data_IF_876470765454
#
_entry.id   IF_876470765454
#
_cell.length_a   1.000
_cell.length_b   1.000
_cell.length_c   1.000
_cell.angle_alpha   90.00
_cell.angle_beta   90.00
_cell.angle_gamma   90.00
#
_symmetry.space_group_name_H-M   'P 1'
#
loop_
_entity.id
_entity.type
_entity.pdbx_description
1 polymer ?
#
# COMPACT_ATOMS: atom_id res chain seq x y z
N UNK A 1 13.60 -36.25 20.79
CA UNK A 1 12.98 -34.79 21.66
C UNK A 1 13.84 -33.96 21.32
N UNK A 2 14.69 -33.62 21.52
CA UNK A 2 15.41 -31.98 21.45
C UNK A 2 15.12 -31.11 20.01
N UNK A 3 14.96 -32.40 18.91
CA UNK A 3 14.18 -31.29 17.69
C UNK A 3 12.97 -30.53 17.80
N UNK A 4 12.02 -31.52 18.30
CA UNK A 4 10.51 -30.97 18.39
C UNK A 4 10.43 -29.80 19.52
N UNK A 5 11.71 -29.58 20.52
CA UNK A 5 11.60 -28.34 21.58
C UNK A 5 12.24 -26.97 20.99
N UNK A 6 13.08 -27.59 19.64
CA UNK A 6 14.20 -26.25 19.17
C UNK A 6 12.71 -25.65 18.06
N UNK A 7 11.83 -26.58 17.27
CA UNK A 7 11.19 -26.46 16.45
C UNK A 7 9.66 -25.62 17.10
N UNK A 8 9.02 -25.71 18.54
CA UNK A 8 8.32 -25.49 19.06
C UNK A 8 8.33 -23.84 19.54
N UNK A 9 10.08 -23.78 20.21
CA UNK A 9 10.69 -22.54 20.55
C UNK A 9 10.52 -21.81 19.19
N UNK A 10 10.91 -22.05 18.06
CA UNK A 10 10.64 -20.88 17.01
C UNK A 10 9.92 -21.14 16.52
N UNK A 11 8.84 -21.66 16.66
CA UNK A 11 7.41 -21.23 16.60
C UNK A 11 6.63 -20.28 18.08
N UNK A 12 7.04 -20.08 18.73
CA UNK A 12 6.81 -19.45 19.51
C UNK A 12 7.54 -17.79 20.03
N UNK A 13 8.45 -18.05 19.32
CA UNK A 13 9.24 -17.32 18.73
C UNK A 13 8.86 -15.93 17.88
N UNK A 14 8.64 -16.48 16.94
CA UNK A 14 7.41 -16.06 15.46
C UNK A 14 6.41 -15.34 16.15
N UNK A 15 5.74 -16.18 16.84
CA UNK A 15 4.71 -15.88 16.83
C UNK A 15 4.38 -14.53 18.29
N UNK A 16 5.68 -14.49 18.69
CA UNK A 16 5.56 -13.61 19.89
C UNK A 16 6.59 -12.34 19.17
N UNK A 17 6.93 -12.11 18.42
CA UNK A 17 7.66 -11.32 17.41
C UNK A 17 6.49 -10.48 16.55
N UNK A 18 5.34 -11.17 15.67
CA UNK A 18 4.36 -10.75 15.05
C UNK A 18 3.62 -9.87 15.54
N UNK A 19 3.28 -10.70 16.93
CA UNK A 19 2.36 -9.31 17.57
C UNK A 19 2.88 -7.92 18.20
N UNK A 20 4.04 -8.09 18.28
CA UNK A 20 4.55 -6.99 18.94
C UNK A 20 4.62 -5.61 17.51
N UNK A 21 4.60 -6.51 16.39
CA UNK A 21 4.50 -5.08 15.37
C UNK A 21 3.41 -5.18 15.32
N UNK A 22 1.95 -5.34 15.30
CA UNK A 22 0.60 -5.73 15.31
C UNK A 22 0.24 -4.68 15.96
N UNK A 23 0.96 -4.41 17.72
CA UNK A 23 1.01 -3.63 18.75
C UNK A 23 1.39 -2.56 18.34
N UNK A 24 2.70 -2.02 18.06
CA UNK A 24 3.33 -0.98 17.42
C UNK A 24 2.39 -0.46 16.29
N UNK A 25 2.22 -1.32 15.16
CA UNK A 25 1.41 -0.55 14.23
C UNK A 25 0.13 0.39 14.26
N UNK A 26 -0.20 -0.52 15.47
CA UNK A 26 -1.62 0.23 16.02
C UNK A 26 -1.51 1.30 16.89
N UNK A 27 -0.39 1.22 17.56
CA UNK A 27 -0.07 2.22 18.99
C UNK A 27 0.56 3.93 18.01
N UNK A 28 1.29 3.42 16.73
CA UNK A 28 1.90 4.82 15.89
C UNK A 28 1.07 4.83 14.36
N UNK A 29 0.04 4.17 13.76
CA UNK A 29 -0.53 4.22 12.31
C UNK A 29 -1.91 4.19 13.06
N UNK A 30 -2.64 5.41 12.47
CA UNK A 30 -4.01 5.17 13.13
C UNK A 30 -5.42 5.31 11.74
N UNK A 31 -6.39 4.65 12.12
CA UNK A 31 -6.89 4.83 10.64
C UNK A 31 -7.51 5.96 9.70
N UNK A 32 -7.58 6.87 10.57
CA UNK A 32 -7.66 8.55 10.37
C UNK A 32 -6.11 9.11 9.23
N UNK A 33 -5.10 8.71 9.77
CA UNK A 33 -4.06 9.11 8.61
C UNK A 33 -4.33 8.40 7.27
N UNK A 34 -4.16 7.00 7.57
CA UNK A 34 -4.72 5.72 6.22
C UNK A 34 -5.79 6.57 5.14
N UNK A 35 -7.00 6.77 6.04
CA UNK A 35 -7.95 7.65 5.45
C UNK A 35 -7.63 8.61 4.89
N UNK A 36 -6.69 9.96 4.81
CA UNK A 36 -6.36 11.24 4.69
C UNK A 36 -5.67 10.72 3.49
N UNK A 37 -5.08 10.02 3.69
CA UNK A 37 -4.31 10.05 2.83
C UNK A 37 -4.60 9.49 1.80
N UNK A 38 -5.92 8.38 1.83
CA UNK A 38 -6.21 7.92 0.43
C UNK A 38 -7.46 9.14 0.05
N UNK A 39 -8.14 9.91 0.81
CA UNK A 39 -8.76 10.95 0.78
C UNK A 39 -8.05 12.27 -0.39
N UNK A 40 -6.67 12.55 0.19
CA UNK A 40 -5.56 13.69 -0.52
C UNK A 40 -5.38 12.95 -1.96
N UNK A 41 -4.92 11.56 -1.67
CA UNK A 41 -4.63 11.14 -3.29
C UNK A 41 -5.64 11.02 -4.60
N UNK A 42 -7.09 10.81 -3.86
CA UNK A 42 -7.63 11.03 -4.85
C UNK A 42 -8.18 11.98 -5.01
N UNK A 43 -8.59 13.29 -4.34
CA UNK A 43 -7.81 14.87 -4.60
C UNK A 43 -7.18 15.34 -5.48
N UNK A 44 -5.73 14.83 -5.44
CA UNK A 44 -4.79 14.91 -6.13
C UNK A 44 -5.50 14.30 -7.46
N UNK A 45 -5.33 13.21 -7.57
CA UNK A 45 -6.07 12.68 -9.03
C UNK A 45 -7.14 13.08 -9.75
N UNK A 46 -8.20 13.40 -8.90
CA UNK A 46 -9.27 14.29 -9.63
C UNK A 46 -8.86 15.69 -10.09
N UNK A 47 -7.76 16.25 -9.48
CA UNK A 47 -7.14 17.71 -9.85
C UNK A 47 -5.80 17.74 -11.51
N UNK A 48 -5.37 16.48 -11.74
CA UNK A 48 -5.06 15.94 -12.96
C UNK A 48 -5.88 16.35 -14.31
N UNK A 49 -5.49 17.24 -15.66
CA UNK A 49 -6.16 17.65 -16.60
C UNK A 49 -6.71 16.29 -17.12
N UNK A 50 -8.08 16.46 -17.77
CA UNK A 50 -8.71 15.45 -18.18
C UNK A 50 -8.29 14.90 -19.44
N UNK A 51 -7.53 15.80 -20.51
CA UNK A 51 -6.78 15.02 -21.46
C UNK A 51 -5.73 14.12 -21.11
N UNK A 52 -5.31 13.63 -20.06
CA UNK A 52 -5.03 12.13 -19.32
C UNK A 52 -5.76 11.18 -19.25
N UNK A 53 -6.85 11.73 -19.32
CA UNK A 53 -7.87 10.51 -18.83
C UNK A 53 -8.69 9.95 -20.40
N UNK A 54 -8.65 10.55 -21.56
CA UNK A 54 -9.28 10.33 -22.57
C UNK A 54 -9.74 8.66 -23.07
N UNK A 55 -8.67 8.19 -22.74
CA UNK A 55 -8.38 7.16 -22.96
C UNK A 55 -8.92 6.03 -21.98
N UNK A 56 -9.75 6.01 -21.58
CA UNK A 56 -10.25 5.53 -20.10
C UNK A 56 -11.58 5.66 -19.51
N UNK A 57 -12.42 6.33 -20.09
CA UNK A 57 -13.97 7.26 -19.89
C UNK A 57 -15.21 6.97 -21.08
N UNK A 58 -15.10 6.10 -21.90
CA UNK A 58 -16.60 5.85 -23.03
C UNK A 58 -17.52 5.81 -21.76
N UNK A 59 -17.91 6.23 -21.52
CA UNK A 59 -19.69 5.84 -20.93
C UNK A 59 -20.76 5.06 -21.73
N UNK A 60 -21.09 3.83 -20.98
CA UNK A 60 -22.33 3.31 -21.53
C UNK A 60 -23.09 2.77 -20.39
N UNK A 61 -25.18 3.04 -20.72
CA UNK A 61 -25.79 3.22 -20.28
C UNK A 61 -25.93 4.07 -18.96
N UNK A 62 -27.51 4.96 -18.77
CA UNK A 62 -27.50 5.55 -17.88
C UNK A 62 -28.06 4.45 -17.03
N UNK A 63 -28.61 5.02 -15.80
CA UNK A 63 -29.37 4.07 -14.74
C UNK A 63 -30.56 5.76 -14.30
N UNK A 64 -32.10 5.94 -14.89
CA UNK A 64 -32.88 6.55 -14.57
C UNK A 64 -33.28 6.19 -12.90
N UNK A 65 -33.87 7.11 -12.25
CA UNK A 65 -33.96 6.92 -11.14
C UNK A 65 -35.31 6.20 -10.84
N UNK A 66 -34.71 5.21 -9.89
CA UNK A 66 -35.07 5.20 -8.50
C UNK A 66 -35.22 4.35 -7.87
N UNK A 67 -35.18 4.38 -6.31
CA UNK A 67 -35.54 3.69 -5.08
C UNK A 67 -34.26 2.25 -4.45
N UNK A 68 -33.69 2.11 -3.67
CA UNK A 68 -33.41 1.26 -2.99
C UNK A 68 -32.26 0.81 -3.15
N UNK A 69 -31.00 -0.13 -2.26
CA UNK A 69 -29.90 -0.65 -2.47
C UNK A 69 -28.28 -0.21 -2.86
N UNK A 70 -28.06 0.88 -2.30
CA UNK A 70 -26.46 0.97 -2.84
C UNK A 70 -25.26 0.53 -2.20
N UNK A 71 -25.12 -0.72 -1.79
CA UNK A 71 -23.63 -1.47 -1.19
C UNK A 71 -22.99 -2.13 -2.07
N UNK A 72 -21.88 -2.39 -2.06
CA UNK A 72 -20.93 -3.19 -3.11
C UNK A 72 -20.93 -3.25 -4.01
N UNK A 73 -20.40 -2.45 -5.09
CA UNK A 73 -18.85 -2.55 -5.88
C UNK A 73 -17.59 -1.26 -6.39
N UNK A 74 -16.75 -1.49 -5.72
CA UNK A 74 -15.70 -0.74 -6.26
C UNK A 74 -14.37 -1.33 -7.01
N UNK A 75 -14.67 -2.05 -7.61
CA UNK A 75 -13.39 -3.10 -8.12
C UNK A 75 -13.91 -3.41 -9.36
N UNK A 76 -13.52 -2.10 -10.28
CA UNK A 76 -13.47 -2.78 -11.78
C UNK A 76 -13.40 -1.53 -12.60
N UNK A 77 -12.36 -0.56 -12.60
CA UNK A 77 -12.06 0.40 -14.15
C UNK A 77 -10.29 0.94 -13.91
N UNK A 78 -9.84 -0.36 -14.21
CA UNK A 78 -8.16 0.67 -14.62
C UNK A 78 -7.58 -0.37 -15.83
N UNK A 79 -8.67 -0.26 -16.58
CA UNK A 79 -8.44 -1.57 -17.85
C UNK A 79 -8.47 -0.58 -19.42
N UNK A 80 -7.29 0.13 -19.82
CA UNK A 80 -6.20 -0.44 -20.95
C UNK A 80 -5.08 -0.40 -20.81
N UNK A 81 -4.29 -1.09 -21.74
CA UNK A 81 -2.76 -0.77 -21.74
C UNK A 81 -1.50 -1.55 -20.55
N UNK A 82 -2.69 -1.22 -19.37
CA UNK A 82 -2.14 -1.33 -18.05
C UNK A 82 -0.92 -2.51 -17.67
N UNK A 83 -1.03 -3.83 -18.85
CA UNK A 83 -0.73 -4.92 -18.14
C UNK A 83 0.56 -5.13 -17.05
N UNK A 84 2.05 -4.58 -17.65
CA UNK A 84 2.83 -4.82 -16.57
C UNK A 84 2.52 -4.10 -15.29
N UNK A 85 2.13 -3.06 -14.88
CA UNK A 85 1.52 -2.83 -13.31
C UNK A 85 1.08 -3.58 -12.84
N UNK A 86 -0.19 -3.91 -13.60
CA UNK A 86 -0.88 -4.85 -12.64
C UNK A 86 -0.54 -6.27 -12.53
N UNK A 87 -0.02 -6.74 -13.33
CA UNK A 87 1.07 -8.49 -13.21
C UNK A 87 1.97 -8.17 -12.05
N UNK A 88 2.25 -6.91 -11.72
CA UNK A 88 3.50 -6.92 -10.62
C UNK A 88 2.50 -6.12 -9.63
N UNK A 89 2.03 -5.53 -9.09
CA UNK A 89 1.21 -5.30 -7.79
C UNK A 89 0.27 -6.13 -7.86
N UNK A 90 -0.08 -6.93 -8.92
CA UNK A 90 -0.74 -8.91 -8.96
C UNK A 90 0.14 -10.10 -8.22
N UNK A 91 1.16 -9.44 -8.34
CA UNK A 91 2.49 -10.36 -7.38
C UNK A 91 2.72 -10.21 -5.83
N UNK A 92 2.61 -9.22 -5.59
CA UNK A 92 2.58 -7.86 -4.32
C UNK A 92 1.21 -8.60 -3.62
N UNK A 93 0.09 -8.42 -4.35
CA UNK A 93 -1.13 -8.67 -3.68
C UNK A 93 -1.27 -9.82 -3.36
N UNK A 94 -0.98 -11.38 -3.61
CA UNK A 94 -0.89 -12.16 -3.39
C UNK A 94 -0.33 -12.53 -2.23
N UNK A 95 0.92 -12.39 -2.04
CA UNK A 95 1.60 -11.82 -0.80
C UNK A 95 1.27 -10.65 0.18
N UNK A 96 0.57 -9.95 0.12
CA UNK A 96 0.24 -8.90 1.08
C UNK A 96 -0.43 -8.96 2.61
N UNK A 97 -0.58 -10.21 2.60
CA UNK A 97 -1.25 -11.16 3.75
C UNK A 97 -0.08 -11.76 4.46
N UNK A 98 1.22 -11.64 3.82
CA UNK A 98 2.64 -12.25 4.05
C UNK A 98 3.85 -11.30 4.78
N UNK A 99 3.19 -10.10 4.16
CA UNK A 99 3.92 -8.42 4.38
C UNK A 99 4.20 -8.72 5.90
N UNK A 100 5.56 -7.90 6.27
CA UNK A 100 5.85 -7.77 7.34
C UNK A 100 6.21 -6.14 7.70
N UNK A 101 6.08 -5.40 8.79
CA UNK A 101 6.64 -4.27 9.03
C UNK A 101 7.94 -3.98 7.79
N UNK A 102 8.97 -4.37 7.86
CA UNK A 102 10.41 -4.39 6.96
C UNK A 102 9.97 -4.29 5.68
N UNK A 103 9.01 -4.95 5.07
CA UNK A 103 8.42 -5.03 3.79
C UNK A 103 7.72 -4.22 3.38
N UNK A 104 6.94 -3.58 4.33
CA UNK A 104 5.89 -2.51 4.44
C UNK A 104 6.93 -0.56 4.15
N UNK A 105 8.02 -0.92 5.04
CA UNK A 105 9.01 0.42 4.78
C UNK A 105 9.61 0.28 3.59
N UNK A 106 9.98 -1.09 3.21
CA UNK A 106 10.67 -0.53 1.85
C UNK A 106 10.16 -0.34 0.39
N UNK A 107 8.65 -0.85 0.32
CA UNK A 107 7.81 -0.37 -0.26
C UNK A 107 7.24 1.20 -0.39
N UNK A 108 7.10 1.73 1.28
CA UNK A 108 7.29 3.36 1.23
C UNK A 108 8.48 3.91 0.23
N UNK A 109 9.51 3.13 0.45
CA UNK A 109 10.67 3.75 -0.05
C UNK A 109 10.78 4.03 -1.42
N UNK A 110 10.42 2.10 -2.02
CA UNK A 110 10.55 2.35 -3.28
C UNK A 110 9.65 3.75 -3.92
N UNK A 111 8.03 3.73 -3.41
CA UNK A 111 7.04 4.59 -3.53
C UNK A 111 7.60 6.07 -3.79
N UNK A 112 8.22 6.62 -2.61
CA UNK A 112 9.21 7.80 -2.44
C UNK A 112 10.01 8.10 -3.36
N UNK A 113 11.04 7.37 -3.67
CA UNK A 113 12.21 7.27 -4.67
C UNK A 113 11.88 7.18 -5.99
N UNK A 114 11.17 7.06 -6.43
CA UNK A 114 10.86 5.93 -7.69
C UNK A 114 9.34 6.76 -7.96
N UNK A 115 8.72 7.23 -7.27
CA UNK A 115 7.47 7.73 -7.87
C UNK A 115 7.24 8.83 -7.61
N UNK A 116 7.41 9.18 -6.13
CA UNK A 116 6.72 10.62 -5.45
C UNK A 116 7.91 11.76 -5.95
N UNK A 117 8.76 11.50 -5.48
CA UNK A 117 10.27 12.13 -5.52
C UNK A 117 10.10 12.90 -7.36
N UNK A 118 9.71 11.42 -8.57
CA UNK A 118 10.01 12.06 -9.57
C UNK A 118 8.78 12.91 -10.16
N UNK A 119 7.88 12.80 -9.50
CA UNK A 119 6.23 13.47 -9.86
C UNK A 119 6.37 14.70 -9.68
N UNK A 120 6.88 14.82 -8.37
CA UNK A 120 6.74 16.10 -7.65
C UNK A 120 7.57 17.09 -6.90
N UNK A 121 8.92 16.74 -7.32
CA UNK A 121 10.29 17.29 -7.24
C UNK A 121 10.46 18.85 -6.92
N UNK A 122 9.74 19.02 -8.59
CA UNK A 122 9.53 21.21 -8.53
C UNK A 122 8.03 21.33 -8.15
N UNK A 123 7.38 20.63 -7.62
CA UNK A 123 6.09 20.70 -7.66
C UNK A 123 5.15 21.64 -6.12
N UNK A 124 4.84 22.83 -6.79
CA UNK A 124 4.68 23.99 -5.26
C UNK A 124 3.29 23.25 -4.85
N UNK A 125 2.35 23.01 -5.20
CA UNK A 125 1.04 22.71 -5.21
C UNK A 125 1.02 22.33 -3.59
N UNK A 126 -0.35 22.50 -2.89
CA UNK A 126 -0.84 22.54 -1.85
C UNK A 126 -0.84 20.66 -1.70
N UNK A 127 -1.72 20.36 -2.36
CA UNK A 127 -2.12 18.90 -2.11
C UNK A 127 -1.18 17.87 -2.42
N UNK A 128 0.11 17.73 -3.39
CA UNK A 128 1.28 16.93 -3.16
C UNK A 128 2.30 17.21 -2.03
N UNK A 129 2.33 18.78 -1.39
CA UNK A 129 3.13 18.84 -0.11
C UNK A 129 2.12 17.72 0.94
N UNK A 130 0.70 18.45 0.99
CA UNK A 130 -0.01 17.80 2.30
C UNK A 130 -0.05 15.94 2.27
N UNK A 131 -0.33 15.48 0.77
CA UNK A 131 0.30 13.91 0.77
C UNK A 131 1.53 13.65 1.01
N UNK A 132 2.10 14.54 0.56
CA UNK A 132 4.25 14.19 1.46
C UNK A 132 4.00 14.08 2.49
N UNK A 133 3.71 15.16 3.45
CA UNK A 133 3.81 15.49 4.81
C UNK A 133 3.43 13.87 5.61
N UNK A 134 1.64 13.62 5.50
CA UNK A 134 1.63 12.40 6.00
C UNK A 134 2.30 11.25 5.57
N UNK A 135 2.61 11.05 4.38
CA UNK A 135 3.15 9.82 3.54
C UNK A 135 4.75 9.90 4.26
N UNK A 136 5.36 11.08 4.36
CA UNK A 136 6.59 10.72 5.49
C UNK A 136 6.18 10.52 6.87
N UNK A 137 5.32 10.67 7.75
CA UNK A 137 5.01 10.40 9.06
C UNK A 137 4.55 8.97 8.80
N UNK A 138 3.82 8.24 7.77
CA UNK A 138 3.46 7.03 7.84
C UNK A 138 5.17 6.42 7.68
N UNK A 139 6.08 6.60 6.70
CA UNK A 139 7.33 6.08 7.02
C UNK A 139 8.12 5.65 7.93
N UNK A 140 8.09 7.51 8.79
CA UNK A 140 8.85 7.06 9.94
C UNK A 140 7.95 6.40 10.85
N UNK A 141 7.11 6.35 11.20
CA UNK A 141 6.45 5.83 11.64
C UNK A 141 6.57 4.09 11.38
N UNK A 142 6.51 3.48 10.51
CA UNK A 142 6.93 2.03 9.99
C UNK A 142 8.49 1.41 10.06
N UNK A 143 9.46 3.10 10.18
CA UNK A 143 10.83 2.68 10.78
C UNK A 143 10.85 2.56 12.03
N UNK A 144 9.95 3.29 12.82
CA UNK A 144 10.05 2.38 14.50
C UNK A 144 9.52 1.02 14.79
N UNK A 145 8.57 0.96 14.16
CA UNK A 145 8.57 -0.41 14.32
C UNK A 145 8.97 -1.77 13.74
N UNK A 146 9.81 -1.58 12.81
CA UNK A 146 10.68 -2.13 12.03
C UNK A 146 12.15 -2.11 13.29
N UNK A 147 12.66 -1.27 13.91
CA UNK A 147 14.11 -1.21 15.15
C UNK A 147 13.20 -1.68 16.00
N UNK A 148 11.83 -1.39 16.50
CA UNK A 148 11.04 -2.77 17.51
C UNK A 148 10.89 -4.39 17.18
N UNK A 149 11.28 -4.35 15.94
CA UNK A 149 11.73 -5.78 15.89
C UNK A 149 11.96 -6.56 15.35
N UNK A 150 13.49 -5.63 15.10
CA UNK A 150 14.93 -6.34 14.47
C UNK A 150 14.81 -6.85 13.20
N UNK A 151 13.97 -6.75 12.17
CA UNK A 151 13.65 -7.55 11.50
C UNK A 151 13.99 -7.43 9.70
N UNK A 152 14.29 -8.67 9.20
CA UNK A 152 14.51 -8.72 7.78
C UNK A 152 13.20 -8.86 6.77
N UNK A 153 13.12 -8.57 6.28
CA UNK A 153 12.01 -8.83 4.69
C UNK A 153 11.13 -10.06 4.91
N UNK A 154 10.70 -10.35 4.79
CA UNK A 154 9.76 -11.72 5.05
C UNK A 154 10.04 -12.52 3.51
N UNK A 155 10.62 -13.70 3.81
CA UNK A 155 10.81 -14.51 2.36
C UNK A 155 9.98 -14.11 0.69
N UNK A 156 8.79 -13.43 0.71
CA UNK A 156 7.88 -12.99 -0.40
C UNK A 156 8.31 -11.94 -0.93
N UNK A 157 8.66 -10.83 0.46
CA UNK A 157 9.51 -9.76 0.46
C UNK A 157 10.72 -9.75 -0.55
N UNK A 158 11.69 -10.38 -0.03
CA UNK A 158 13.02 -11.19 -0.84
C UNK A 158 13.09 -11.32 -2.26
N UNK A 159 12.13 -12.41 -3.02
CA UNK A 159 11.15 -13.05 -3.79
C UNK A 159 10.74 -11.80 -4.93
N UNK A 160 10.74 -10.91 -4.15
CA UNK A 160 9.26 -10.15 -5.16
C UNK A 160 9.57 -8.38 -5.14
N UNK A 161 10.32 -8.13 -4.11
CA UNK A 161 10.27 -6.30 -3.85
C UNK A 161 11.19 -5.91 -5.08
N UNK A 162 12.34 -6.92 -5.41
CA UNK A 162 13.39 -6.21 -6.35
C UNK A 162 12.76 -6.13 -8.06
N UNK A 163 11.74 -7.67 -7.81
CA UNK A 163 11.28 -7.57 -9.07
C UNK A 163 10.34 -5.98 -9.44
N UNK A 164 9.39 -6.18 -8.47
CA UNK A 164 8.54 -4.91 -8.05
C UNK A 164 10.08 -3.48 -8.33
N UNK A 165 10.73 -3.15 -7.49
CA UNK A 165 11.64 -2.03 -7.12
C UNK A 165 12.15 -1.76 -8.86
N UNK A 166 12.71 -2.31 -9.56
CA UNK A 166 13.15 -2.32 -10.97
C UNK A 166 12.23 -2.15 -12.01
N UNK A 167 10.79 -2.53 -11.80
CA UNK A 167 9.94 -2.15 -12.72
C UNK A 167 9.50 -0.95 -12.26
N UNK A 168 9.62 -0.20 -10.72
CA UNK A 168 8.93 1.12 -10.51
C UNK A 168 10.28 1.93 -10.80
N UNK A 169 11.29 1.63 -10.97
CA UNK A 169 12.50 2.39 -11.62
C UNK A 169 12.26 2.87 -13.44
N UNK A 170 12.03 1.61 -14.01
CA UNK A 170 11.60 1.58 -15.52
C UNK A 170 10.40 2.15 -15.88
N UNK A 171 9.55 3.01 -14.78
CA UNK A 171 8.27 3.93 -15.19
C UNK A 171 8.22 4.61 -15.91
N UNK A 172 8.11 4.95 -17.64
CA UNK A 172 8.07 6.59 -17.69
C UNK A 172 7.05 7.44 -17.35
N UNK A 173 7.39 8.81 -17.45
CA UNK A 173 6.30 9.56 -16.56
C UNK A 173 5.17 9.82 -16.91
N UNK A 174 4.21 9.02 -17.89
CA UNK A 174 3.03 9.35 -18.18
C UNK A 174 2.73 7.96 -16.72
N UNK A 175 2.93 7.09 -16.37
CA UNK A 175 2.93 5.90 -16.06
C UNK A 175 3.08 6.29 -14.48
N UNK A 176 4.16 6.87 -13.70
CA UNK A 176 4.17 7.48 -12.62
C UNK A 176 2.94 8.05 -11.79
N UNK A 177 2.39 9.11 -12.82
CA UNK A 177 0.62 9.41 -12.82
C UNK A 177 -0.44 7.96 -11.83
N UNK A 178 -0.41 7.13 -12.50
CA UNK A 178 -0.77 5.54 -12.20
C UNK A 178 -0.33 4.89 -11.26
N UNK A 179 0.73 4.61 -11.06
CA UNK A 179 1.60 4.39 -9.48
C UNK A 179 1.14 5.02 -8.33
N UNK A 180 0.91 6.28 -8.76
CA UNK A 180 0.19 7.00 -7.67
C UNK A 180 -1.00 6.84 -7.11
N UNK A 181 -1.67 6.61 -8.10
CA UNK A 181 -3.07 6.42 -8.06
C UNK A 181 -3.50 5.05 -7.40
N UNK A 182 -2.44 4.14 -7.78
CA UNK A 182 -2.16 2.70 -7.56
C UNK A 182 -1.72 2.54 -6.05
N UNK A 183 -0.58 3.44 -5.57
CA UNK A 183 -0.49 3.58 -4.07
C UNK A 183 -1.81 3.09 -3.06
N UNK A 184 -2.77 3.63 -3.63
CA UNK A 184 -4.05 3.81 -2.54
C UNK A 184 -4.00 2.15 -2.16
N UNK A 185 -3.77 1.01 -3.00
CA UNK A 185 -3.67 -0.50 -2.58
C UNK A 185 -2.59 -1.17 -1.33
N UNK A 186 -1.55 -0.19 -1.62
CA UNK A 186 -0.53 -0.32 -0.88
C UNK A 186 -1.23 0.02 0.92
N UNK A 187 -1.92 1.26 1.05
CA UNK A 187 -2.56 1.64 2.05
C UNK A 187 -3.69 0.97 2.39
N UNK A 188 -4.90 0.41 1.44
CA UNK A 188 -5.30 -0.70 2.00
C UNK A 188 -4.44 -1.66 2.82
N UNK A 189 -3.45 -2.57 2.14
CA UNK A 189 -2.51 -3.30 3.04
C UNK A 189 -2.36 -2.87 3.96
N UNK A 190 -1.63 -1.82 4.51
CA UNK A 190 -0.87 -1.82 5.24
C UNK A 190 -2.52 -1.33 6.72
N UNK A 191 -3.67 -1.05 6.28
CA UNK A 191 -4.91 -1.18 7.28
C UNK A 191 -4.94 -2.56 7.54
N UNK A 192 -4.91 -3.48 6.47
CA UNK A 192 -5.27 -5.04 6.85
C UNK A 192 -4.25 -5.78 7.75
N UNK A 193 -2.64 -5.16 7.48
CA UNK A 193 -1.92 -5.60 8.37
C UNK A 193 -1.89 -4.92 10.18
N UNK A 194 -2.95 -3.78 10.24
CA UNK A 194 -3.43 -3.25 11.21
C UNK A 194 -4.37 -3.86 11.83
N UNK A 195 -5.47 -4.45 11.16
CA UNK A 195 -6.68 -5.06 11.64
C UNK A 195 -6.46 -6.52 12.06
N UNK A 196 -5.70 -7.24 11.55
CA UNK A 196 -5.15 -8.78 11.83
C UNK A 196 -5.38 -8.84 13.43
N UNK A 197 -4.74 -7.91 14.35
CA UNK A 197 -4.66 -7.76 15.26
C UNK A 197 -6.34 -7.81 16.15
N UNK A 198 -7.60 -7.50 15.58
CA UNK A 198 -8.37 -7.30 16.06
C UNK A 198 -8.83 -9.12 16.17
N UNK A 199 -8.22 -9.73 15.09
CA UNK A 199 -9.44 -11.33 14.75
C UNK A 199 -8.59 -12.16 15.87
N UNK A 200 -7.46 -11.61 16.29
CA UNK A 200 -6.84 -12.55 17.47
C UNK A 200 -6.85 -12.29 19.05
N UNK A 201 -8.36 -11.83 19.47
CA UNK A 201 -9.04 -11.08 20.86
C UNK A 201 -10.11 -11.81 20.92
N UNK A 202 -10.58 -12.78 20.33
CA UNK A 202 -12.30 -13.37 19.87
C UNK A 202 -11.99 -14.93 20.38
N UNK A 203 -11.90 -15.35 21.59
CA UNK A 203 -11.55 -16.68 22.14
C UNK A 203 -11.21 -17.66 21.47
#
# INVERSE_FOLDING_TARGET
>A
MRIVTLLTLCAVLWCSQGRKQEECLNQHITPPMIKDMMETSERIQKSLPVSIWIYTWTPITMCTFNKVTCITNVLLLLQKDNAPFHRILGKLKNCSKKLNVADFKRILEIYNEHVFQKLWKNNSQQLPKMFMGSFLRLKYKMEICETEGNQTLSLCGEENLKTFEDTIKMLQPKSLLKAQSEFRQVLVWISIAMDKSRTHEIH
#
